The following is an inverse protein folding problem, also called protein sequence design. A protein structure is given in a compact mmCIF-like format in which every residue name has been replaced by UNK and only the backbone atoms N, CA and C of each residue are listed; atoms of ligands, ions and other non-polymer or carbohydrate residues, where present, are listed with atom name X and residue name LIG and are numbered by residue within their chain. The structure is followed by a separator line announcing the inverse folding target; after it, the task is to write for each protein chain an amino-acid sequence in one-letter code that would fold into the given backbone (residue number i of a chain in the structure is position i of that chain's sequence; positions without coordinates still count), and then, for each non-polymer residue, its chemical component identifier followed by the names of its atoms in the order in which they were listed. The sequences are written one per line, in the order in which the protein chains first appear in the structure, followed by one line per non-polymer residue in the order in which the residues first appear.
data_IF_987532553056
#
_entry.id   IF_987532553056
#
_cell.length_a   1.000
_cell.length_b   1.000
_cell.length_c   1.000
_cell.angle_alpha   90.00
_cell.angle_beta   90.00
_cell.angle_gamma   90.00
#
_symmetry.space_group_name_H-M   'P 1'
#
loop_
_entity.id
_entity.type
_entity.pdbx_description
1 polymer ?
#
# COMPACT_ATOMS: atom_id res chain seq x y z
N UNK A 1 -11.04 52.65 -31.31
CA UNK A 1 -10.94 51.05 -31.36
C UNK A 1 -10.52 51.09 -30.10
N UNK A 2 -11.08 49.96 -29.63
CA UNK A 2 -11.01 49.73 -27.75
C UNK A 2 -10.08 48.41 -27.71
N UNK A 3 -9.17 48.05 -27.86
CA UNK A 3 -8.38 46.75 -27.45
C UNK A 3 -7.80 46.16 -26.14
N UNK A 4 -9.13 45.14 -25.79
CA UNK A 4 -9.06 45.14 -24.69
C UNK A 4 -8.40 43.26 -24.08
N UNK A 5 -7.22 43.51 -23.56
CA UNK A 5 -6.39 42.67 -23.45
C UNK A 5 -6.41 41.62 -22.28
N UNK A 6 -6.59 39.96 -22.51
CA UNK A 6 -6.99 38.78 -21.77
C UNK A 6 -6.28 38.37 -21.20
N UNK A 7 -5.65 38.81 -19.39
CA UNK A 7 -5.29 38.18 -18.75
C UNK A 7 -5.31 36.69 -19.25
N UNK A 8 -4.72 35.72 -19.53
CA UNK A 8 -4.88 34.14 -19.96
C UNK A 8 -3.88 33.99 -18.01
N UNK A 9 -4.54 33.46 -17.28
CA UNK A 9 -4.12 32.43 -15.57
C UNK A 9 -3.87 31.15 -15.85
N UNK A 10 -2.22 30.95 -16.40
CA UNK A 10 -1.94 29.68 -16.57
C UNK A 10 -1.77 28.92 -15.27
N UNK A 11 -2.84 28.22 -14.72
CA UNK A 11 -2.71 27.64 -13.89
C UNK A 11 -1.57 26.35 -13.57
N UNK A 12 -0.62 26.47 -12.64
CA UNK A 12 0.23 25.37 -13.19
C UNK A 12 -0.38 24.22 -11.52
N UNK A 13 -0.83 23.16 -12.39
CA UNK A 13 -1.03 21.79 -11.62
C UNK A 13 0.17 21.00 -10.72
N UNK A 14 0.14 21.75 -9.45
CA UNK A 14 0.79 20.93 -8.59
C UNK A 14 0.73 19.41 -8.92
N UNK A 15 1.50 18.24 -9.46
CA UNK A 15 1.54 16.81 -9.45
C UNK A 15 2.03 16.53 -8.31
N UNK A 16 1.59 16.70 -6.69
CA UNK A 16 2.46 15.92 -5.57
C UNK A 16 2.54 14.65 -6.02
N UNK A 17 4.06 14.10 -6.20
CA UNK A 17 4.60 13.14 -6.62
C UNK A 17 4.83 12.70 -5.09
N UNK A 18 3.33 11.39 -4.77
CA UNK A 18 3.78 10.28 -3.16
C UNK A 18 4.54 9.59 -3.91
N UNK A 19 5.90 9.93 -3.00
CA UNK A 19 7.00 9.04 -3.43
C UNK A 19 6.83 7.48 -2.11
N UNK A 20 6.44 6.31 -3.07
CA UNK A 20 6.51 5.07 -2.25
C UNK A 20 8.13 4.36 -1.88
N UNK A 21 7.92 4.16 -0.65
CA UNK A 21 9.66 3.57 -0.29
C UNK A 21 8.95 2.22 0.01
N UNK A 22 10.37 1.35 -0.14
CA UNK A 22 10.46 -0.32 0.09
C UNK A 22 10.05 -0.19 1.41
N UNK A 23 9.42 -1.20 1.70
CA UNK A 23 8.33 -1.37 3.23
C UNK A 23 7.58 -0.19 3.52
N UNK A 24 6.80 0.61 2.53
CA UNK A 24 5.99 1.58 2.99
C UNK A 24 4.21 1.14 2.48
N UNK A 25 3.61 2.20 2.53
CA UNK A 25 2.23 2.00 1.98
C UNK A 25 2.17 2.09 0.69
N UNK A 26 1.43 1.56 0.13
CA UNK A 26 0.86 1.33 -1.45
C UNK A 26 0.21 2.92 -1.79
N UNK A 27 0.39 3.39 -2.91
CA UNK A 27 -0.49 4.72 -3.77
C UNK A 27 -1.07 4.05 -4.90
N UNK A 28 -1.40 5.19 -5.53
CA UNK A 28 -2.12 4.81 -6.85
C UNK A 28 -3.16 3.82 -7.25
N UNK A 29 -4.08 3.70 -6.05
CA UNK A 29 -4.63 2.32 -6.14
C UNK A 29 -4.75 1.33 -5.45
N UNK A 30 -3.41 1.24 -4.78
CA UNK A 30 -2.56 0.11 -4.09
C UNK A 30 -3.59 -0.25 -3.12
N UNK A 31 -3.59 -1.03 -2.29
CA UNK A 31 -4.24 -2.04 -1.26
C UNK A 31 -3.97 -0.95 -0.29
N UNK A 32 -4.60 -0.33 0.64
CA UNK A 32 -4.53 0.74 1.80
C UNK A 32 -4.21 -0.64 2.93
N UNK A 33 -3.89 -2.06 3.04
CA UNK A 33 -3.65 -2.79 3.39
C UNK A 33 -2.43 -3.71 2.79
N UNK A 34 -2.05 -3.02 1.68
CA UNK A 34 -0.65 -3.52 1.53
C UNK A 34 0.85 -2.80 1.91
N UNK A 35 1.86 -3.21 0.99
CA UNK A 35 2.87 -2.66 1.35
C UNK A 35 3.61 -3.06 -0.20
N UNK A 36 4.94 -1.78 -0.09
CA UNK A 36 5.74 -2.11 -1.31
C UNK A 36 6.69 -2.85 -0.95
N UNK A 37 6.68 -4.19 -1.46
CA UNK A 37 7.93 -5.39 -1.69
C UNK A 37 8.31 -5.74 -2.95
N UNK A 38 9.28 -6.39 -3.38
CA UNK A 38 9.49 -7.28 -4.06
C UNK A 38 8.54 -8.07 -4.89
N UNK A 39 8.11 -8.42 -5.98
CA UNK A 39 6.96 -9.45 -6.05
C UNK A 39 7.52 -10.68 -6.05
N UNK A 40 8.98 -11.19 -5.99
CA UNK A 40 9.52 -12.14 -5.39
C UNK A 40 8.95 -12.68 -4.09
N UNK A 41 9.31 -11.34 -3.08
CA UNK A 41 9.14 -11.47 -1.66
C UNK A 41 7.57 -11.56 -1.64
N UNK A 42 6.77 -10.84 -2.57
CA UNK A 42 5.08 -10.96 -2.12
C UNK A 42 4.57 -12.09 -2.56
N UNK A 43 5.06 -13.18 -3.11
CA UNK A 43 5.03 -14.57 -3.46
C UNK A 43 4.87 -15.37 -2.55
N UNK A 44 6.27 -14.93 -2.09
CA UNK A 44 7.36 -15.95 -0.46
C UNK A 44 6.16 -15.98 0.31
N UNK A 45 5.54 -14.68 0.67
CA UNK A 45 4.32 -14.19 2.17
C UNK A 45 3.49 -14.89 1.57
N UNK A 46 2.84 -15.64 0.80
CA UNK A 46 1.45 -15.97 -0.22
C UNK A 46 0.58 -14.86 -0.67
N UNK A 47 1.23 -13.65 -0.97
CA UNK A 47 0.62 -12.78 -1.17
C UNK A 47 0.32 -12.42 -3.01
N UNK A 48 -0.94 -11.09 -3.22
CA UNK A 48 -0.89 -10.64 -4.30
C UNK A 48 -0.10 -9.12 -4.90
N UNK A 49 0.63 -9.58 -6.15
CA UNK A 49 1.29 -7.93 -6.52
C UNK A 49 0.30 -7.24 -7.14
N UNK A 50 0.49 -5.77 -6.97
CA UNK A 50 -0.76 -5.07 -8.05
C UNK A 50 0.54 -4.23 -8.06
N UNK A 51 1.19 -4.17 -9.73
CA UNK A 51 1.81 -2.74 -10.35
C UNK A 51 1.27 -1.48 -10.47
N UNK A 52 0.28 -1.87 -10.04
CA UNK A 52 -0.92 -0.48 -10.77
C UNK A 52 -0.98 -0.14 -11.96
N UNK A 53 -1.29 0.91 -12.66
CA UNK A 53 -1.15 1.25 -14.24
C UNK A 53 0.03 1.81 -14.79
N UNK A 54 -0.20 1.84 -16.05
CA UNK A 54 1.22 3.06 -16.74
C UNK A 54 1.15 4.31 -16.77
N UNK A 55 1.95 5.14 -15.89
CA UNK A 55 1.80 6.49 -15.42
C UNK A 55 1.44 6.80 -13.82
N UNK A 56 0.93 5.50 -13.31
CA UNK A 56 0.62 5.42 -11.81
C UNK A 56 0.76 4.07 -11.19
N UNK A 57 1.99 3.55 -10.85
CA UNK A 57 2.59 2.76 -10.02
C UNK A 57 2.08 2.30 -8.82
N UNK A 58 1.86 1.66 -8.53
CA UNK A 58 1.44 1.75 -6.93
C UNK A 58 2.21 1.99 -6.13
N UNK A 59 4.11 1.61 -6.26
CA UNK A 59 5.22 1.84 -5.66
C UNK A 59 5.88 3.14 -5.88
N UNK A 60 5.48 3.54 -6.02
CA UNK A 60 6.28 5.29 -6.50
C UNK A 60 7.36 5.46 -6.43
N UNK A 61 8.72 5.50 -7.26
CA UNK A 61 9.80 5.73 -6.91
C UNK A 61 10.81 4.59 -5.91
N UNK A 62 10.49 3.38 -6.29
CA UNK A 62 10.99 2.24 -5.97
C UNK A 62 11.47 1.37 -7.52
N UNK A 63 12.23 0.24 -7.52
CA UNK A 63 12.63 -0.71 -8.35
C UNK A 63 10.81 -0.96 -8.99
N UNK A 64 11.10 -1.28 -10.20
CA UNK A 64 10.14 -2.00 -11.52
C UNK A 64 10.11 -3.36 -10.42
N UNK A 65 10.00 -3.94 -9.55
CA UNK A 65 10.08 -5.23 -9.46
C UNK A 65 9.07 -4.96 -8.20
N UNK A 66 9.39 -3.92 -7.28
CA UNK A 66 8.80 -3.47 -6.02
C UNK A 66 7.43 -2.74 -6.58
N UNK A 67 6.39 -3.69 -5.93
CA UNK A 67 4.61 -3.35 -6.37
C UNK A 67 3.87 -3.77 -4.78
N UNK A 68 2.97 -3.10 -4.87
CA UNK A 68 2.04 -2.85 -3.79
C UNK A 68 1.97 -4.70 -3.55
N UNK A 69 2.12 -5.17 -2.54
CA UNK A 69 1.81 -6.78 -2.41
C UNK A 69 0.93 -6.72 -1.11
N UNK A 70 -0.19 -7.77 -1.01
CA UNK A 70 -1.43 -7.68 -0.24
C UNK A 70 -1.37 -9.37 0.33
N UNK A 71 -1.66 -9.25 1.56
CA UNK A 71 -1.68 -10.67 2.36
C UNK A 71 -2.74 -11.00 2.92
N UNK A 72 -4.06 -11.09 1.97
CA UNK A 72 -5.41 -11.08 2.49
C UNK A 72 -5.94 -12.27 3.34
N UNK A 73 -5.54 -12.88 3.09
CA UNK A 73 -6.21 -14.41 3.74
C UNK A 73 -5.95 -15.33 4.45
N UNK A 74 -4.37 -14.98 4.81
CA UNK A 74 -3.39 -15.75 6.07
C UNK A 74 -2.01 -15.45 5.81
N UNK A 75 -1.69 -14.93 7.53
CA UNK A 75 -0.58 -14.40 7.48
C UNK A 75 -0.27 -16.04 7.67
N UNK A 76 0.90 -16.07 7.30
CA UNK A 76 1.52 -17.08 6.56
C UNK A 76 1.95 -18.46 8.07
N UNK A 77 1.21 -19.57 7.86
CA UNK A 77 1.26 -19.99 8.90
C UNK A 77 0.00 -19.97 9.89
N UNK A 78 -0.48 -19.12 9.96
CA UNK A 78 -1.75 -18.91 10.89
C UNK A 78 -2.67 -18.92 10.98
N UNK A 79 -3.28 -19.65 9.70
CA UNK A 79 -4.95 -19.66 9.73
C UNK A 79 -5.76 -18.87 8.69
N UNK A 80 -6.85 -18.85 8.66
CA UNK A 80 -7.91 -18.28 7.18
C UNK A 80 -8.54 -16.71 7.91
N UNK A 81 -8.17 -16.37 9.12
CA UNK A 81 -9.08 -15.82 9.84
C UNK A 81 -7.78 -14.61 10.17
N UNK A 82 -6.71 -14.22 9.41
CA UNK A 82 -5.38 -13.30 9.43
C UNK A 82 -5.36 -13.00 8.31
N UNK A 83 -4.56 -11.41 8.44
CA UNK A 83 -4.62 -10.55 7.51
C UNK A 83 -3.06 -10.02 7.82
N UNK A 84 -2.31 -9.87 7.25
CA UNK A 84 -1.38 -8.62 7.13
C UNK A 84 -1.24 -7.17 7.02
N UNK A 85 -1.41 -5.97 7.66
CA UNK A 85 -1.77 -5.15 7.64
C UNK A 85 -1.22 -3.94 8.39
N UNK A 86 -1.29 -2.58 8.36
CA UNK A 86 -0.28 -1.96 9.51
C UNK A 86 -1.57 -1.45 10.48
N UNK A 87 -0.05 -1.78 11.56
CA UNK A 87 -0.86 -1.92 13.13
C UNK A 87 -2.19 -0.76 13.42
N UNK A 88 -2.28 0.08 12.92
CA UNK A 88 -2.90 1.10 13.46
C UNK A 88 -4.67 0.88 12.71
N UNK A 89 -4.28 -0.08 11.41
CA UNK A 89 -5.24 -0.38 10.85
C UNK A 89 -6.09 -1.45 11.35
N UNK A 90 -5.24 -2.28 12.61
CA UNK A 90 -5.94 -3.39 13.50
C UNK A 90 -6.69 -3.30 14.33
N UNK A 91 -5.94 -2.25 15.27
CA UNK A 91 -6.14 -1.91 16.42
C UNK A 91 -7.18 -0.05 15.89
N UNK A 92 -8.40 -0.50 15.80
CA UNK A 92 -9.30 0.56 15.35
C UNK A 92 -10.17 0.34 13.87
N UNK A 93 -10.80 -0.56 13.56
CA UNK A 93 -11.02 -0.94 12.66
C UNK A 93 -12.38 -2.05 13.36
N UNK A 94 -13.52 -2.00 12.91
CA UNK A 94 -14.46 -3.45 13.47
C UNK A 94 -14.56 -4.43 12.30
N UNK A 95 -14.23 -4.55 10.88
CA UNK A 95 -12.89 -5.65 10.24
C UNK A 95 -12.05 -5.98 10.76
N UNK A 96 -10.99 -5.71 11.33
CA UNK A 96 -9.99 -6.11 11.93
C UNK A 96 -9.56 -5.88 13.51
N UNK A 97 -9.57 -7.85 14.09
CA UNK A 97 -9.23 -7.56 15.46
C UNK A 97 -8.05 -7.15 16.07
N UNK A 98 -7.05 -8.18 16.71
CA UNK A 98 -5.83 -7.79 17.49
C UNK A 98 -4.92 -8.29 17.35
N UNK A 99 -3.36 -7.18 17.44
CA UNK A 99 -2.49 -7.49 16.60
C UNK A 99 -1.74 -8.76 17.20
N UNK A 100 -1.27 -9.91 16.44
CA UNK A 100 -0.67 -10.93 16.51
C UNK A 100 0.74 -10.61 17.47
N UNK A 101 1.29 -11.27 18.02
CA UNK A 101 2.49 -10.99 18.48
C UNK A 101 3.94 -11.42 17.46
N UNK A 102 3.24 -11.78 16.71
CA UNK A 102 4.17 -13.11 15.53
C UNK A 102 5.18 -11.92 14.37
N UNK A 103 5.97 -11.85 14.74
CA UNK A 103 6.46 -10.83 12.99
C UNK A 103 6.43 -12.13 11.92
N UNK A 104 5.64 -12.24 11.35
CA UNK A 104 5.06 -13.35 10.35
C UNK A 104 4.79 -12.57 8.75
N UNK A 105 4.55 -11.11 8.98
CA UNK A 105 4.33 -10.03 7.84
C UNK A 105 5.88 -9.64 7.22
N UNK A 106 6.08 -9.20 6.39
CA UNK A 106 6.79 -8.59 5.76
C UNK A 106 7.18 -6.90 6.01
N UNK A 107 8.14 -6.29 5.70
CA UNK A 107 8.50 -4.88 6.12
C UNK A 107 8.38 -4.11 7.13
N UNK A 108 8.70 -4.82 8.50
CA UNK A 108 9.42 -4.65 9.44
C UNK A 108 7.76 -4.41 10.92
N UNK A 109 8.65 -3.61 12.09
CA UNK A 109 7.29 -3.77 13.21
C UNK A 109 6.02 -2.82 12.66
N UNK A 110 5.48 -2.36 11.87
CA UNK A 110 4.44 -1.41 11.58
C UNK A 110 3.33 -2.17 10.84
N UNK A 111 4.04 -3.28 10.03
CA UNK A 111 3.41 -3.98 9.46
C UNK A 111 3.14 -5.46 9.81
N UNK A 112 1.94 -5.56 10.46
CA UNK A 112 1.76 -6.79 11.24
C UNK A 112 0.40 -7.40 10.85
N UNK A 113 0.56 -8.92 11.68
CA UNK A 113 -0.43 -9.88 11.07
C UNK A 113 -1.50 -9.54 12.32
N UNK A 114 -2.60 -9.54 11.75
CA UNK A 114 -3.87 -9.03 12.30
C UNK A 114 -5.20 -9.95 12.31
N UNK A 115 -5.65 -10.72 13.79
CA UNK A 115 -6.71 -11.45 13.70
C UNK A 115 -8.26 -10.71 13.64
N UNK A 116 -8.58 -11.30 12.20
CA UNK A 116 -10.13 -10.48 11.39
C UNK A 116 -11.21 -11.17 12.41
N UNK A 117 -11.09 -11.60 13.02
CA UNK A 117 -12.40 -12.54 14.45
C UNK A 117 -12.52 -12.39 15.47
N UNK A 118 -11.23 -11.64 15.86
CA UNK A 118 -11.30 -11.20 17.70
C UNK A 118 -11.96 -11.54 18.45
#
# INVERSE_FOLDING_TARGET
MKTTLIPSILSVLLAATTSGYVNGPCSNGGSSDGICISRGSCANYGGTSNPGSAGAYTCPGTPDDVECCSVFTRCPGLGTDTLCTWDNRCSGNPWHGSILSNPICPGGSNFVCCDING
#
